data_IF_962069623174
#
_entry.id   IF_962069623174
#
_cell.length_a   1.000
_cell.length_b   1.000
_cell.length_c   1.000
_cell.angle_alpha   90.00
_cell.angle_beta   90.00
_cell.angle_gamma   90.00
#
_symmetry.space_group_name_H-M   'P 1'
#
loop_
_entity.id
_entity.type
_entity.pdbx_description
1 polymer ?
#
# COMPACT_ATOMS: atom_id res chain seq x y z
N UNK A 1 45.61 13.22 -19.28
CA UNK A 1 46.69 11.80 -18.37
C UNK A 1 46.37 12.03 -17.06
N UNK A 2 45.51 12.31 -16.27
CA UNK A 2 44.41 10.89 -15.36
C UNK A 2 45.30 10.70 -14.32
N UNK A 3 44.25 10.38 -13.33
CA UNK A 3 44.50 9.56 -12.04
C UNK A 3 44.12 10.53 -10.82
N UNK A 4 42.67 11.14 -10.56
CA UNK A 4 41.82 9.98 -9.78
C UNK A 4 42.92 9.47 -8.37
N UNK A 5 41.57 10.37 -7.52
CA UNK A 5 41.33 9.99 -6.32
C UNK A 5 42.72 9.24 -5.30
N UNK A 6 42.12 10.05 -4.07
CA UNK A 6 42.35 9.47 -2.65
C UNK A 6 42.45 10.84 -1.92
N UNK A 7 41.66 11.19 -0.73
CA UNK A 7 41.20 11.39 0.33
C UNK A 7 39.75 12.34 0.90
N UNK A 8 38.85 11.05 0.62
CA UNK A 8 37.53 11.31 1.87
C UNK A 8 38.12 11.46 2.62
N UNK A 9 37.78 13.02 3.42
CA UNK A 9 37.70 12.72 5.55
C UNK A 9 37.53 14.18 5.37
N UNK A 10 36.04 14.91 6.38
CA UNK A 10 36.07 15.91 7.34
C UNK A 10 35.55 17.13 6.06
N UNK A 11 34.64 16.94 5.28
CA UNK A 11 33.77 18.36 5.22
C UNK A 11 32.18 18.30 5.12
N UNK A 12 31.35 17.35 5.75
CA UNK A 12 30.00 17.30 5.64
C UNK A 12 29.42 17.72 6.94
N UNK A 13 29.84 18.84 7.38
CA UNK A 13 29.15 19.39 8.65
C UNK A 13 28.33 20.79 8.37
N UNK A 14 27.05 20.45 7.88
CA UNK A 14 26.24 21.50 8.44
C UNK A 14 26.45 23.15 8.00
N UNK A 15 26.05 24.06 6.38
CA UNK A 15 25.35 25.20 6.29
C UNK A 15 24.23 25.09 5.37
N UNK A 16 23.46 24.54 5.32
CA UNK A 16 21.98 24.62 3.82
C UNK A 16 21.21 25.68 4.63
N UNK A 17 21.62 26.70 3.75
CA UNK A 17 20.58 27.55 3.61
C UNK A 17 19.07 27.52 3.60
N UNK A 18 18.31 28.32 4.38
CA UNK A 18 16.72 28.03 4.45
C UNK A 18 15.65 28.16 3.44
N UNK A 19 16.89 28.33 2.44
CA UNK A 19 16.00 28.32 0.92
C UNK A 19 16.21 26.72 0.31
N UNK A 20 17.44 26.15 0.27
CA UNK A 20 17.36 25.09 0.62
C UNK A 20 16.44 23.63 1.52
N UNK A 21 16.16 24.48 3.04
CA UNK A 21 15.82 23.18 3.46
C UNK A 21 14.13 23.48 3.17
N UNK A 22 13.81 24.76 2.54
CA UNK A 22 12.41 24.91 1.70
C UNK A 22 12.32 24.17 0.79
N UNK A 23 13.06 23.91 -0.20
CA UNK A 23 13.36 23.04 -1.92
C UNK A 23 13.36 21.54 -1.06
N UNK A 24 14.45 21.25 -0.06
CA UNK A 24 14.27 19.81 0.64
C UNK A 24 13.15 19.42 1.26
N UNK A 25 12.52 20.61 2.00
CA UNK A 25 10.91 20.27 2.25
C UNK A 25 9.76 19.72 1.08
N UNK A 26 9.71 20.73 0.04
CA UNK A 26 9.39 20.42 -0.79
C UNK A 26 9.54 18.98 -1.87
N UNK A 27 10.52 18.44 -1.71
CA UNK A 27 10.66 16.97 -1.80
C UNK A 27 10.01 15.90 -0.94
N UNK A 28 9.03 16.34 -0.59
CA UNK A 28 8.19 14.90 -0.24
C UNK A 28 8.09 14.01 -1.56
N UNK A 29 8.63 13.02 -0.92
CA UNK A 29 8.74 12.10 -1.38
C UNK A 29 6.81 10.92 -1.97
N UNK A 30 6.50 11.87 -2.36
CA UNK A 30 5.59 12.01 -2.92
C UNK A 30 4.88 9.89 -3.45
N UNK A 31 4.57 9.28 -2.01
CA UNK A 31 4.87 8.06 -3.13
C UNK A 31 3.21 7.63 -3.56
N UNK A 32 3.43 7.29 -5.20
CA UNK A 32 2.20 6.97 -5.76
C UNK A 32 2.37 5.47 -5.89
N UNK A 33 0.70 4.86 -5.22
CA UNK A 33 0.60 3.98 -5.22
C UNK A 33 -0.80 3.23 -5.95
N UNK A 34 -0.53 2.00 -6.54
CA UNK A 34 -1.63 1.80 -7.54
C UNK A 34 -2.97 0.17 -6.98
N UNK A 35 -4.12 0.98 -7.10
CA UNK A 35 -4.75 0.01 -6.44
C UNK A 35 -5.55 -0.75 -7.50
N UNK A 36 -5.76 -1.97 -8.07
CA UNK A 36 -6.31 -2.56 -8.62
C UNK A 36 -7.99 -3.22 -8.22
N UNK A 37 -8.55 -2.86 -8.83
CA UNK A 37 -10.07 -3.49 -8.45
C UNK A 37 -11.06 -3.71 -9.87
N UNK A 38 -11.58 -5.19 -9.48
CA UNK A 38 -12.52 -5.31 -10.55
C UNK A 38 -13.71 -4.75 -10.35
N UNK A 39 -14.93 -4.62 -11.46
CA UNK A 39 -16.11 -4.06 -11.28
C UNK A 39 -17.25 -5.18 -11.30
N UNK A 40 -16.87 -6.03 -11.05
CA UNK A 40 -18.47 -7.37 -10.84
C UNK A 40 -18.89 -7.38 -9.23
N UNK A 41 -18.79 -6.70 -8.44
CA UNK A 41 -19.35 -6.88 -7.27
C UNK A 41 -19.23 -5.00 -6.92
N UNK A 42 -20.65 -5.03 -6.23
CA UNK A 42 -20.92 -3.65 -5.66
C UNK A 42 -19.66 -3.22 -4.88
N UNK A 43 -18.92 -3.77 -4.05
CA UNK A 43 -18.40 -3.30 -2.74
C UNK A 43 -16.86 -2.38 -3.81
N UNK A 44 -16.45 -3.41 -5.16
CA UNK A 44 -15.66 -3.06 -5.60
C UNK A 44 -16.28 -2.01 -6.83
N UNK A 45 -17.10 -1.67 -7.25
CA UNK A 45 -17.91 -0.20 -8.06
C UNK A 45 -17.71 0.90 -6.88
N UNK A 46 -18.48 0.25 -5.43
CA UNK A 46 -18.18 1.31 -4.80
C UNK A 46 -16.83 1.97 -3.90
N UNK A 47 -15.73 1.31 -4.27
CA UNK A 47 -14.13 1.47 -4.06
C UNK A 47 -13.92 2.42 -5.43
N UNK A 48 -14.32 2.34 -6.34
CA UNK A 48 -14.39 2.93 -7.44
C UNK A 48 -14.40 4.37 -7.32
N UNK A 49 -16.16 4.45 -7.56
CA UNK A 49 -16.68 5.46 -6.89
C UNK A 49 -15.83 6.80 -6.23
N UNK A 50 -16.18 5.67 -4.70
CA UNK A 50 -15.13 6.58 -3.49
C UNK A 50 -13.95 7.27 -3.93
N UNK A 51 -13.27 6.18 -4.71
CA UNK A 51 -11.56 6.67 -4.95
C UNK A 51 -11.62 8.26 -5.61
N UNK A 52 -12.75 7.75 -6.67
CA UNK A 52 -12.71 8.86 -8.20
C UNK A 52 -13.15 10.55 -6.98
N UNK A 53 -14.03 10.06 -6.67
CA UNK A 53 -14.59 11.29 -5.53
C UNK A 53 -14.47 11.44 -4.11
N UNK A 54 -14.51 11.08 -3.93
CA UNK A 54 -13.84 11.41 -2.42
C UNK A 54 -12.31 11.18 -2.36
N UNK A 55 -11.51 10.13 -3.16
CA UNK A 55 -10.59 9.18 -2.69
C UNK A 55 -10.04 8.54 -1.60
N UNK A 56 -11.35 7.81 -1.28
CA UNK A 56 -11.57 7.09 0.08
C UNK A 56 -11.64 5.67 -0.52
N UNK A 57 -11.12 4.77 0.24
CA UNK A 57 -10.73 3.53 -0.47
C UNK A 57 -11.11 2.59 1.01
N UNK A 58 -11.51 1.30 0.99
CA UNK A 58 -11.88 0.42 1.58
C UNK A 58 -10.74 -0.26 2.38
N UNK A 59 -10.97 0.13 3.29
CA UNK A 59 -9.44 -0.72 4.48
C UNK A 59 -10.51 -1.91 5.43
N UNK A 60 -9.60 -3.15 5.39
CA UNK A 60 -10.04 -4.26 5.99
C UNK A 60 -8.92 -4.78 6.98
N UNK A 61 -9.55 -5.95 7.99
CA UNK A 61 -8.78 -6.50 8.66
C UNK A 61 -7.73 -7.55 7.98
N UNK A 62 -6.40 -7.77 8.67
CA UNK A 62 -5.69 -8.83 8.26
C UNK A 62 -6.21 -9.78 7.87
N UNK A 63 -7.40 -10.33 8.61
CA UNK A 63 -7.95 -11.42 8.54
C UNK A 63 -8.47 -11.98 7.27
N UNK A 64 -9.23 -10.56 6.87
CA UNK A 64 -10.01 -9.96 5.97
C UNK A 64 -9.16 -10.18 4.76
N UNK A 65 -8.15 -10.39 4.55
CA UNK A 65 -6.75 -10.13 3.03
C UNK A 65 -7.23 -11.44 2.61
N UNK A 66 -6.71 -11.18 0.94
CA UNK A 66 -6.70 -13.05 0.41
C UNK A 66 -5.68 -13.93 0.42
N UNK A 67 -4.79 -13.42 1.38
CA UNK A 67 -3.55 -13.91 1.77
C UNK A 67 -3.49 -15.10 3.10
N UNK A 68 -3.96 -16.43 3.23
CA UNK A 68 -4.41 -17.30 4.35
C UNK A 68 -3.46 -16.83 5.79
N UNK A 69 -2.01 -16.63 5.31
CA UNK A 69 -0.73 -16.38 5.80
C UNK A 69 -0.50 -15.18 6.27
N UNK A 70 -1.81 -13.90 6.11
CA UNK A 70 -2.06 -12.85 6.91
C UNK A 70 -1.88 -12.62 8.32
N UNK A 71 -0.83 -12.00 9.20
CA UNK A 71 -0.82 -11.62 10.48
C UNK A 71 -0.85 -12.90 11.14
N UNK A 72 -0.08 -13.79 10.36
CA UNK A 72 0.29 -15.24 11.42
C UNK A 72 1.63 -15.46 12.18
N UNK A 73 2.08 -15.55 13.09
CA UNK A 73 3.20 -15.28 13.81
C UNK A 73 3.13 -16.63 14.50
N UNK A 74 4.32 -17.39 15.02
CA UNK A 74 4.44 -18.37 15.81
C UNK A 74 4.81 -17.50 17.19
N UNK A 75 5.32 -18.61 18.20
CA UNK A 75 5.75 -17.83 19.85
C UNK A 75 6.20 -19.17 20.38
N UNK A 76 7.11 -19.01 20.94
CA UNK A 76 7.47 -20.12 22.31
C UNK A 76 6.96 -20.13 23.61
N UNK A 77 6.74 -21.29 23.74
CA UNK A 77 6.19 -21.84 25.08
C UNK A 77 6.66 -20.93 26.32
N UNK A 78 5.38 -20.49 27.26
CA UNK A 78 5.63 -19.20 28.10
C UNK A 78 5.60 -17.69 27.82
N UNK A 79 5.32 -17.75 26.38
CA UNK A 79 5.19 -15.81 26.00
C UNK A 79 3.62 -15.50 25.13
N UNK A 80 3.10 -16.77 26.22
CA UNK A 80 1.27 -16.21 25.90
C UNK A 80 0.79 -15.15 26.17
N UNK A 81 1.27 -14.95 27.27
CA UNK A 81 1.11 -13.13 27.60
C UNK A 81 1.45 -11.71 26.62
N UNK A 82 2.70 -12.16 26.18
CA UNK A 82 3.26 -11.11 24.78
C UNK A 82 2.41 -11.31 23.74
N UNK A 83 2.33 -12.83 23.38
CA UNK A 83 1.40 -13.39 21.98
C UNK A 83 -0.39 -12.52 21.84
N UNK A 84 -0.69 -12.76 23.61
CA UNK A 84 -1.83 -12.03 22.96
C UNK A 84 -1.59 -10.14 23.04
N UNK A 85 -1.00 -10.00 23.57
CA UNK A 85 -0.48 -8.18 23.49
C UNK A 85 -0.31 -8.01 21.73
N UNK A 86 0.26 -8.81 21.51
CA UNK A 86 1.07 -8.65 19.57
C UNK A 86 -0.49 -8.87 19.27
N UNK A 87 -1.28 -9.80 19.12
CA UNK A 87 -2.20 -10.13 18.60
C UNK A 87 -3.31 -9.29 19.17
N UNK A 88 -3.92 -7.90 20.14
CA UNK A 88 -4.35 -7.19 20.28
C UNK A 88 -4.04 -5.92 19.59
N UNK A 89 -2.57 -5.57 19.51
CA UNK A 89 -2.17 -4.76 18.81
C UNK A 89 -2.33 -4.63 17.73
N UNK A 90 -2.35 -5.97 16.83
CA UNK A 90 -2.47 -6.27 15.29
C UNK A 90 -3.69 -5.65 14.89
N UNK A 91 -4.45 -6.37 15.94
CA UNK A 91 -5.93 -5.95 15.83
C UNK A 91 -6.59 -4.55 15.43
N UNK A 92 -6.15 -3.59 15.97
CA UNK A 92 -5.87 -2.09 15.71
C UNK A 92 -6.18 -1.55 14.49
N UNK A 93 -5.06 -2.44 13.79
CA UNK A 93 -5.08 -1.92 11.63
C UNK A 93 -5.96 -2.62 11.28
N UNK A 94 -6.40 -1.45 10.13
CA UNK A 94 -6.46 -1.84 8.68
C UNK A 94 -5.94 -1.48 7.62
N UNK A 95 -5.83 -2.10 7.23
CA UNK A 95 -4.96 -2.39 6.22
C UNK A 95 -5.84 -2.24 4.25
N UNK A 96 -4.77 -1.60 3.46
CA UNK A 96 -5.45 -1.41 2.00
C UNK A 96 -4.45 -1.66 1.43
N UNK A 97 -4.25 -2.64 0.80
CA UNK A 97 -3.06 -2.83 0.07
C UNK A 97 -3.37 -2.58 -1.08
N UNK A 98 -1.93 -2.12 -2.00
CA UNK A 98 -1.72 -1.58 -3.79
C UNK A 98 -0.31 -2.09 -4.20
N UNK A 99 -0.36 -2.44 -5.48
CA UNK A 99 0.73 -2.18 -6.47
C UNK A 99 2.04 -1.40 -6.60
N UNK A 100 3.06 -1.70 -6.89
CA UNK A 100 4.37 -0.28 -6.92
C UNK A 100 4.23 -0.05 -8.48
N UNK A 101 3.41 -0.47 -9.51
CA UNK A 101 3.38 -0.63 -10.97
C UNK A 101 2.49 -0.91 -11.40
N UNK A 102 1.48 0.14 -12.29
CA UNK A 102 0.01 0.24 -12.64
C UNK A 102 -0.11 -0.65 -14.11
N UNK A 103 0.89 -1.26 -14.39
CA UNK A 103 1.20 -2.12 -15.81
C UNK A 103 1.27 -3.67 -15.27
N UNK A 104 1.51 -3.73 -13.35
CA UNK A 104 1.83 -5.05 -13.55
C UNK A 104 0.99 -6.00 -13.80
N UNK A 105 0.93 -7.23 -14.51
CA UNK A 105 -0.10 -7.91 -15.52
C UNK A 105 -0.62 -8.95 -14.47
N UNK A 106 0.11 -9.51 -13.74
CA UNK A 106 -0.41 -10.51 -12.28
C UNK A 106 -1.26 -9.91 -11.71
N UNK A 107 -0.95 -8.20 -11.03
CA UNK A 107 -1.94 -8.08 -10.56
C UNK A 107 -3.40 -7.42 -11.54
N UNK A 108 -3.49 -7.45 -12.53
CA UNK A 108 -4.38 -6.93 -13.42
C UNK A 108 -5.45 -8.08 -14.02
N UNK A 109 -4.69 -9.53 -13.60
CA UNK A 109 -5.56 -10.83 -13.95
C UNK A 109 -5.88 -10.94 -12.25
N UNK A 110 -5.60 -10.64 -10.71
CA UNK A 110 -5.93 -11.19 -9.73
C UNK A 110 -6.89 -10.36 -9.49
N UNK A 111 -6.55 -9.48 -9.01
CA UNK A 111 -7.63 -7.82 -8.79
C UNK A 111 -8.50 -7.33 -9.31
N UNK A 112 -8.34 -6.98 -11.14
CA UNK A 112 -8.90 -6.33 -12.07
C UNK A 112 -9.79 -7.56 -12.39
N UNK A 113 -9.83 -8.70 -12.15
CA UNK A 113 -11.01 -9.42 -12.68
C UNK A 113 -10.18 -9.84 -14.29
N UNK A 114 -9.26 -10.41 -14.11
CA UNK A 114 -8.86 -10.43 -15.73
C UNK A 114 -8.87 -9.42 -16.63
N UNK A 115 -8.15 -7.86 -16.05
CA UNK A 115 -8.12 -7.17 -17.56
C UNK A 115 -9.31 -6.61 -17.20
N UNK A 116 -10.47 -6.31 -16.65
CA UNK A 116 -11.92 -6.66 -16.99
C UNK A 116 -12.01 -5.32 -16.18
N UNK A 117 -11.34 -4.32 -14.89
CA UNK A 117 -11.23 -3.48 -13.80
C UNK A 117 -10.68 -2.33 -14.28
N UNK A 118 -10.19 -1.41 -13.19
CA UNK A 118 -9.53 -0.79 -13.42
C UNK A 118 -8.42 -0.95 -12.41
N UNK A 119 -7.04 -0.09 -12.52
CA UNK A 119 -5.89 0.27 -11.52
C UNK A 119 -6.38 1.89 -11.30
N UNK A 120 -6.45 2.40 -9.92
CA UNK A 120 -6.12 3.47 -9.93
C UNK A 120 -4.98 4.07 -8.96
N UNK A 121 -4.24 5.30 -9.64
CA UNK A 121 -2.87 5.52 -8.99
C UNK A 121 -3.48 6.67 -7.84
N UNK A 122 -2.68 6.74 -7.17
CA UNK A 122 -3.08 7.41 -5.88
C UNK A 122 -1.49 8.08 -5.34
N UNK A 123 -1.84 9.38 -5.23
CA UNK A 123 -0.54 10.37 -4.62
C UNK A 123 -1.20 9.99 -3.20
N UNK A 124 0.27 9.20 -2.31
CA UNK A 124 -0.09 9.28 -0.91
C UNK A 124 0.58 10.37 0.18
N UNK A 125 0.40 10.77 1.04
CA UNK A 125 0.64 12.26 1.46
C UNK A 125 0.65 11.54 2.90
N UNK A 126 2.57 10.86 3.55
CA UNK A 126 2.64 10.28 4.61
C UNK A 126 2.70 11.12 5.76
N UNK A 127 3.01 12.50 5.30
CA UNK A 127 2.67 13.37 6.55
C UNK A 127 1.21 14.00 6.58
N UNK A 128 0.25 13.99 5.98
CA UNK A 128 -1.12 14.70 6.10
C UNK A 128 -2.01 13.57 6.59
N UNK A 129 -1.71 12.51 7.03
CA UNK A 129 -2.87 11.19 7.38
C UNK A 129 -1.55 10.70 8.44
N UNK A 130 -3.04 9.83 9.74
CA UNK A 130 -2.76 8.99 9.96
C UNK A 130 -2.40 7.36 9.26
N UNK A 131 -2.08 7.72 8.67
CA UNK A 131 -1.53 6.55 7.87
C UNK A 131 -0.13 6.35 7.65
N UNK A 132 -0.09 4.85 8.24
CA UNK A 132 1.38 4.04 7.84
C UNK A 132 1.56 4.09 6.63
N UNK A 133 2.74 4.87 5.52
CA UNK A 133 2.78 3.46 4.38
C UNK A 133 4.16 2.75 4.80
N UNK A 134 3.79 1.63 4.48
CA UNK A 134 4.30 0.40 4.71
C UNK A 134 5.00 -0.75 3.52
N UNK A 135 6.36 -0.37 3.77
CA UNK A 135 6.97 -1.69 2.58
C UNK A 135 6.37 -3.27 2.85
N UNK A 136 6.37 -4.25 2.13
CA UNK A 136 6.40 -5.71 2.43
C UNK A 136 7.48 -6.05 2.56
N UNK A 137 7.49 -6.37 4.10
CA UNK A 137 9.26 -7.69 4.42
C UNK A 137 8.63 -8.63 3.59
N UNK A 138 9.41 -9.14 2.58
CA UNK A 138 8.84 -10.70 1.93
C UNK A 138 10.23 -11.61 2.64
N UNK A 139 9.48 -12.77 3.27
CA UNK A 139 10.04 -13.82 4.09
C UNK A 139 10.21 -14.76 3.50
N UNK A 140 11.23 -16.03 3.57
CA UNK A 140 10.55 -17.32 3.08
C UNK A 140 10.07 -18.02 4.26
N UNK A 141 9.60 -18.96 3.68
CA UNK A 141 8.56 -20.35 5.01
C UNK A 141 9.54 -20.86 5.63
N UNK A 142 10.94 -20.78 5.96
CA UNK A 142 11.94 -21.24 7.15
C UNK A 142 11.87 -20.00 8.06
N UNK A 143 11.93 -19.03 7.92
CA UNK A 143 11.66 -17.24 8.56
C UNK A 143 10.32 -17.32 8.90
N UNK A 144 9.56 -17.65 7.99
CA UNK A 144 8.16 -17.28 8.26
C UNK A 144 7.87 -18.65 9.89
N UNK A 145 8.12 -19.10 10.30
CA UNK A 145 8.54 -20.24 10.86
C UNK A 145 9.07 -20.36 12.10
N UNK A 146 10.13 -18.76 12.19
CA UNK A 146 10.87 -18.63 13.38
C UNK A 146 9.78 -17.89 14.09
N UNK A 147 9.95 -18.04 15.36
CA UNK A 147 9.07 -17.94 17.05
C UNK A 147 9.29 -16.25 17.22
N UNK A 148 8.32 -15.56 17.44
CA UNK A 148 8.97 -14.27 17.44
C UNK A 148 9.28 -14.45 19.05
N UNK A 149 10.72 -13.87 19.19
CA UNK A 149 11.15 -13.28 20.88
C UNK A 149 10.72 -11.94 21.20
N UNK A 150 10.86 -12.44 22.56
CA UNK A 150 10.36 -10.85 23.14
C UNK A 150 11.32 -9.95 23.66
N UNK A 151 12.00 -9.43 22.54
CA UNK A 151 13.13 -8.41 22.07
C UNK A 151 12.77 -7.15 21.93
N UNK A 152 11.30 -7.43 21.55
CA UNK A 152 10.99 -5.99 20.98
C UNK A 152 9.89 -5.52 21.97
N UNK A 153 9.07 -4.09 21.54
CA UNK A 153 7.61 -4.04 22.22
C UNK A 153 6.24 -4.66 21.05
N UNK A 154 5.62 -5.40 22.20
CA UNK A 154 4.76 -6.14 21.71
C UNK A 154 4.17 -5.36 20.07
N UNK A 155 3.96 -3.83 20.19
CA UNK A 155 3.07 -3.05 19.53
C UNK A 155 4.34 -2.67 17.86
N UNK A 156 5.42 -3.23 17.91
CA UNK A 156 6.47 -3.33 17.05
C UNK A 156 6.22 -4.34 16.35
N UNK A 157 6.49 -5.65 17.11
CA UNK A 157 6.30 -7.00 16.05
C UNK A 157 4.86 -6.94 15.77
N UNK A 158 3.87 -6.24 16.43
CA UNK A 158 2.48 -6.78 15.65
C UNK A 158 2.23 -5.42 14.17
N UNK A 159 3.18 -4.71 14.15
CA UNK A 159 3.43 -4.12 12.93
C UNK A 159 4.34 -5.26 11.39
N UNK A 160 4.95 -5.25 12.09
CA UNK A 160 6.13 -6.46 11.85
C UNK A 160 5.35 -8.18 11.34
N UNK A 161 4.38 -8.31 12.16
CA UNK A 161 3.29 -9.31 11.68
C UNK A 161 2.63 -8.71 10.54
N UNK A 162 2.42 -7.72 10.38
CA UNK A 162 1.05 -7.31 9.80
C UNK A 162 1.75 -7.11 8.03
N UNK A 163 2.89 -6.43 8.18
CA UNK A 163 3.76 -6.23 7.30
C UNK A 163 4.70 -7.35 6.58
N UNK A 164 4.35 -8.87 7.23
CA UNK A 164 5.51 -9.94 6.31
C UNK A 164 4.30 -10.23 5.57
N UNK A 165 5.19 -11.39 4.52
CA UNK A 165 4.46 -11.84 3.62
C UNK A 165 5.39 -12.80 3.04
N UNK A 166 5.11 -13.50 2.48
CA UNK A 166 5.63 -15.19 1.75
C UNK A 166 6.31 -14.49 0.66
N UNK A 167 7.62 -14.71 0.32
CA UNK A 167 8.34 -14.21 -0.72
C UNK A 167 7.58 -14.83 -2.21
N UNK A 168 6.97 -15.54 -2.09
CA UNK A 168 6.55 -16.09 -3.73
C UNK A 168 5.57 -14.87 -3.99
N UNK A 169 5.05 -13.75 -2.73
CA UNK A 169 3.91 -12.93 -3.65
C UNK A 169 5.31 -11.66 -3.57
N UNK A 170 6.32 -11.99 -3.73
CA UNK A 170 7.47 -10.16 -3.96
C UNK A 170 7.17 -10.09 -5.68
N UNK A 171 6.39 -10.67 -6.21
CA UNK A 171 5.72 -10.20 -7.78
C UNK A 171 5.06 -9.56 -8.00
N UNK A 172 3.87 -9.19 -6.90
CA UNK A 172 3.45 -8.17 -6.64
C UNK A 172 3.44 -6.82 -6.26
N UNK A 173 4.79 -6.64 -5.53
CA UNK A 173 5.68 -5.66 -5.20
C UNK A 173 4.41 -4.70 -4.10
N UNK A 174 3.96 -5.17 -3.69
CA UNK A 174 2.71 -4.87 -2.65
C UNK A 174 3.41 -3.00 -1.49
N UNK A 175 2.42 -2.61 -1.46
CA UNK A 175 2.64 -2.06 -0.40
C UNK A 175 1.36 -1.82 0.57
N UNK A 176 1.67 -1.76 1.48
CA UNK A 176 0.24 -1.24 2.18
C UNK A 176 -0.02 0.23 2.97
N UNK A 177 -0.62 0.22 3.45
CA UNK A 177 -1.61 1.73 3.68
C UNK A 177 -1.95 1.09 4.90
N UNK A 178 -1.75 1.01 6.22
CA UNK A 178 -1.98 0.86 7.72
C UNK A 178 -2.73 2.35 8.27
N UNK A 179 -3.92 1.86 9.26
CA UNK A 179 -4.52 3.19 10.07
C UNK A 179 -5.05 1.90 11.13
N UNK A 180 -5.03 2.47 12.41
CA UNK A 180 -5.52 2.22 13.64
C UNK A 180 -6.65 2.75 13.15
N UNK A 181 -7.75 1.57 12.94
CA UNK A 181 -9.47 1.94 12.93
C UNK A 181 -10.07 1.01 12.85
N UNK A 182 -11.57 0.82 12.59
CA UNK A 182 -12.31 -0.06 12.10
C UNK A 182 -12.52 -0.24 10.52
N UNK A 183 -12.71 -1.10 9.85
CA UNK A 183 -12.68 -1.60 8.76
C UNK A 183 -13.67 -0.79 8.14
N UNK A 184 -13.53 -0.06 6.76
CA UNK A 184 -14.75 0.96 6.43
C UNK A 184 -13.62 1.81 5.11
N UNK A 185 -14.66 2.52 4.84
CA UNK A 185 -13.59 3.90 3.81
C UNK A 185 -12.53 4.66 5.05
N UNK A 186 -11.96 4.68 4.25
CA UNK A 186 -10.54 5.88 4.65
C UNK A 186 -10.10 6.58 3.42
N UNK A 187 -10.03 7.73 3.94
CA UNK A 187 -9.28 9.17 2.90
C UNK A 187 -7.97 8.69 2.58
N UNK A 188 -7.58 8.16 1.65
CA UNK A 188 -6.21 7.98 1.17
C UNK A 188 -5.21 9.35 0.73
N UNK A 189 -6.08 9.66 -0.16
CA UNK A 189 -5.27 11.46 -0.64
C UNK A 189 -6.08 11.60 -1.97
N UNK A 190 -5.64 12.03 -3.30
CA UNK A 190 -6.39 12.44 -4.60
C UNK A 190 -5.86 11.20 -5.35
N UNK A 191 -6.69 10.84 -6.47
CA UNK A 191 -6.63 9.45 -7.57
C UNK A 191 -6.41 10.83 -8.54
N UNK A 192 -4.79 10.49 -9.01
CA UNK A 192 -4.11 10.62 -9.96
C UNK A 192 -3.71 10.14 -11.21
N UNK A 193 -4.69 9.08 -11.10
CA UNK A 193 -4.51 8.54 -12.57
C UNK A 193 -5.39 7.28 -12.29
N UNK A 194 -6.02 6.68 -13.68
CA UNK A 194 -6.82 5.97 -14.15
C UNK A 194 -6.64 5.31 -15.18
N UNK A 195 -6.50 3.82 -15.24
CA UNK A 195 -6.42 3.08 -16.28
C UNK A 195 -7.13 1.81 -16.24
N UNK A 196 -7.97 1.68 -17.42
CA UNK A 196 -8.68 0.79 -18.02
C UNK A 196 -8.16 -0.67 -18.30
N UNK A 197 -8.37 -1.83 -17.82
CA UNK A 197 -8.42 -2.84 -18.37
C UNK A 197 -8.46 -2.86 -19.67
N UNK A 198 -7.94 -3.79 -20.55
CA UNK A 198 -8.22 -4.09 -21.77
C UNK A 198 -9.63 -4.59 -22.53
N UNK A 199 -10.17 -5.81 -21.47
CA UNK A 199 -11.25 -6.34 -21.58
C UNK A 199 -12.22 -5.78 -20.33
N UNK A 200 -12.54 -4.40 -20.31
CA UNK A 200 -13.48 -3.77 -19.57
C UNK A 200 -14.88 -3.57 -20.20
N UNK A 201 -15.94 -4.37 -19.66
CA UNK A 201 -17.27 -4.11 -20.57
C UNK A 201 -17.69 -2.91 -20.38
N UNK A 202 -18.62 -2.71 -21.69
CA UNK A 202 -19.12 -1.34 -21.94
C UNK A 202 -19.92 -0.80 -20.73
N UNK A 203 -20.57 -1.98 -19.94
CA UNK A 203 -21.18 -1.42 -19.12
C UNK A 203 -20.26 -0.62 -17.91
N UNK A 204 -19.23 -1.70 -17.35
CA UNK A 204 -18.46 -1.05 -16.34
C UNK A 204 -17.86 0.39 -16.58
N UNK A 205 -17.24 0.54 -18.30
CA UNK A 205 -17.04 1.55 -18.69
C UNK A 205 -17.54 2.36 -18.08
N UNK A 206 -18.82 2.64 -18.87
CA UNK A 206 -19.46 4.09 -18.84
C UNK A 206 -20.63 4.23 -17.29
N UNK A 207 -20.36 3.03 -16.74
CA UNK A 207 -20.62 3.20 -14.91
C UNK A 207 -19.41 3.83 -14.79
N UNK A 208 -17.91 4.01 -15.09
CA UNK A 208 -16.76 4.55 -14.51
C UNK A 208 -16.59 6.31 -15.15
N UNK A 209 -17.15 6.26 -16.57
CA UNK A 209 -17.30 7.69 -16.76
C UNK A 209 -18.21 8.50 -16.45
N UNK A 210 -19.07 7.55 -16.02
CA UNK A 210 -20.17 8.79 -14.82
C UNK A 210 -19.46 9.23 -13.38
N UNK A 211 -18.94 8.35 -13.13
CA UNK A 211 -18.40 8.60 -11.73
C UNK A 211 -17.40 9.80 -11.63
N UNK A 212 -16.63 9.57 -13.00
CA UNK A 212 -15.57 10.75 -13.58
C UNK A 212 -16.25 11.71 -13.29
N UNK A 213 -17.57 11.87 -14.26
CA UNK A 213 -18.17 13.21 -14.25
C UNK A 213 -18.77 13.67 -13.52
N UNK A 214 -19.07 12.77 -12.04
CA UNK A 214 -19.58 13.42 -11.20
C UNK A 214 -18.50 13.87 -9.66
N UNK A 215 -17.06 14.02 -10.23
CA UNK A 215 -15.75 14.01 -9.76
C UNK A 215 -15.25 14.68 -10.19
N UNK A 216 -14.15 15.25 -9.00
CA UNK A 216 -13.29 16.90 -9.07
C UNK A 216 -12.01 16.09 -9.97
N UNK A 217 -11.97 14.81 -10.81
CA UNK A 217 -10.89 14.13 -11.50
C UNK A 217 -10.62 14.64 -12.83
N UNK A 218 -9.42 15.11 -12.78
CA UNK A 218 -8.43 15.80 -13.54
C UNK A 218 -7.26 15.76 -14.12
N UNK A 219 -7.29 14.10 -14.09
CA UNK A 219 -5.91 13.57 -14.10
C UNK A 219 -5.87 12.33 -15.09
N UNK A 220 -5.00 11.64 -15.28
CA UNK A 220 -4.41 11.29 -16.57
C UNK A 220 -5.69 10.07 -16.74
N UNK A 221 -6.14 9.68 -18.31
CA UNK A 221 -6.99 8.78 -18.32
C UNK A 221 -6.08 7.73 -19.43
N UNK A 222 -5.70 6.42 -19.30
CA UNK A 222 -5.30 5.58 -19.95
C UNK A 222 -5.28 4.35 -20.23
N UNK A 223 -4.92 3.55 -20.73
CA UNK A 223 -5.71 1.77 -21.12
C UNK A 223 -4.08 0.98 -20.13
N UNK A 224 -4.60 -0.16 -19.99
CA UNK A 224 -3.62 -1.03 -19.31
C UNK A 224 -2.91 -1.74 -20.77
N UNK A 225 -1.56 -2.15 -20.69
CA UNK A 225 -0.95 -2.71 -21.78
C UNK A 225 -0.89 -4.06 -22.10
#
# INVERSE_FOLDING_TARGET
MSTEDVHISAKFGILLSSKYSEIIRRYIIMTIVYKYLGLSTCRQKQNVERGLISGELWFSKFFDQNDPMEGIFWHENGLEKVAKQITSNKNKYVICSFGSNAQNTLLWSYYANGFRGVCMGFEVDDKLSDILVEPINYVRMSEFKEAVINEKPPQEIAKEVITRKLDFWKKEGEKRLLKEAKSGFVKVGQCTSLYFGMNIGKNELNEVIEYINCSDFRASLKRAI
#
